data_IF_946730278420
#
_entry.id   IF_946730278420
#
_cell.length_a   1.000
_cell.length_b   1.000
_cell.length_c   1.000
_cell.angle_alpha   90.00
_cell.angle_beta   90.00
_cell.angle_gamma   90.00
#
_symmetry.space_group_name_H-M   'P 1'
#
loop_
_entity.id
_entity.type
_entity.pdbx_description
1 polymer ?
#
# COMPACT_ATOMS: atom_id res chain seq x y z
N UNK A 1 9.63 -11.00 28.57
CA UNK A 1 9.26 -9.41 27.71
C UNK A 1 7.91 -9.43 28.14
N UNK A 2 8.21 -7.66 27.82
CA UNK A 2 6.99 -7.20 27.66
C UNK A 2 7.01 -5.44 27.12
N UNK A 3 6.08 -5.19 26.42
CA UNK A 3 5.65 -3.73 25.63
C UNK A 3 5.88 -3.03 27.09
N UNK A 4 6.49 -1.71 26.89
CA UNK A 4 6.39 -0.71 28.34
C UNK A 4 5.82 0.63 27.90
N UNK A 5 5.84 0.68 26.58
CA UNK A 5 4.89 1.78 26.47
C UNK A 5 4.86 1.78 24.92
N UNK A 6 3.84 2.67 24.77
CA UNK A 6 3.94 2.69 22.36
C UNK A 6 3.23 4.40 22.90
N UNK A 7 4.15 5.08 21.98
CA UNK A 7 4.45 6.72 21.94
C UNK A 7 3.34 6.33 20.98
N UNK A 8 2.68 7.28 20.44
CA UNK A 8 2.34 7.81 18.74
C UNK A 8 2.12 9.64 18.90
N UNK A 9 2.81 10.53 17.99
CA UNK A 9 3.16 11.78 17.25
C UNK A 9 2.18 11.93 16.62
N UNK A 10 1.22 13.02 16.11
CA UNK A 10 0.65 13.08 15.02
C UNK A 10 1.48 14.60 14.27
N UNK A 11 2.17 14.37 12.85
CA UNK A 11 1.95 15.44 12.18
C UNK A 11 1.25 16.31 11.29
N UNK A 12 1.27 17.32 10.72
CA UNK A 12 0.91 17.89 9.54
C UNK A 12 1.47 17.39 8.38
N UNK A 13 0.79 17.02 7.28
CA UNK A 13 1.62 16.89 5.76
C UNK A 13 2.14 18.03 5.52
N UNK A 14 3.41 18.55 4.76
CA UNK A 14 3.86 19.61 4.35
C UNK A 14 4.29 18.99 2.80
N UNK A 15 3.20 18.89 2.09
CA UNK A 15 3.28 18.63 0.75
C UNK A 15 2.34 18.69 -0.65
N UNK A 16 3.23 19.68 -1.37
CA UNK A 16 2.04 20.30 -2.38
C UNK A 16 1.12 18.81 -3.33
N UNK A 17 1.50 17.57 -3.40
CA UNK A 17 0.52 16.54 -3.65
C UNK A 17 -0.43 16.99 -3.93
N UNK A 18 -1.18 16.16 -4.70
CA UNK A 18 -2.66 16.11 -5.14
C UNK A 18 -2.85 15.28 -6.30
N UNK A 19 -3.87 14.63 -6.09
CA UNK A 19 -4.85 13.76 -7.74
C UNK A 19 -5.75 14.29 -7.86
N UNK A 20 -6.65 13.41 -8.42
CA UNK A 20 -8.20 14.13 -9.05
C UNK A 20 -9.18 14.80 -7.91
N UNK A 21 -8.94 14.62 -6.46
CA UNK A 21 -9.75 15.01 -5.63
C UNK A 21 -9.42 15.37 -3.95
N UNK A 22 -8.08 14.32 -3.90
CA UNK A 22 -7.27 14.66 -2.85
C UNK A 22 -6.65 15.46 -2.70
N UNK A 23 -6.45 16.75 -1.75
CA UNK A 23 -5.21 17.80 -1.11
C UNK A 23 -4.46 16.83 0.09
N UNK A 24 -3.59 16.54 -0.16
CA UNK A 24 -2.55 15.94 1.03
C UNK A 24 -2.15 17.13 1.74
N UNK A 25 -2.35 17.85 1.66
CA UNK A 25 -1.59 18.86 2.54
C UNK A 25 -2.67 19.53 3.37
N UNK A 26 -3.73 18.81 3.68
CA UNK A 26 -4.90 18.65 4.30
C UNK A 26 -4.66 17.85 5.68
N UNK A 27 -4.09 16.68 5.38
CA UNK A 27 -3.84 15.78 6.03
C UNK A 27 -3.27 15.52 7.59
N UNK A 28 -2.82 14.47 7.93
CA UNK A 28 -2.08 14.28 8.78
C UNK A 28 -0.95 12.80 8.90
N UNK A 29 -0.14 12.50 9.40
CA UNK A 29 1.21 11.57 9.45
C UNK A 29 1.45 11.24 11.17
N UNK A 30 0.97 10.33 11.15
CA UNK A 30 1.05 9.75 12.91
C UNK A 30 2.34 8.90 12.66
N UNK A 31 3.19 8.67 13.71
CA UNK A 31 4.03 7.91 13.73
C UNK A 31 4.17 7.26 15.08
N UNK A 32 4.33 5.82 15.06
CA UNK A 32 4.28 5.45 16.33
C UNK A 32 5.46 4.47 16.58
N UNK A 33 5.98 4.51 18.15
CA UNK A 33 7.01 3.61 18.69
C UNK A 33 6.60 2.81 20.03
N UNK A 34 7.08 1.65 19.48
CA UNK A 34 6.41 0.30 20.17
C UNK A 34 7.56 -0.31 21.32
N UNK A 35 7.67 0.41 22.35
CA UNK A 35 8.88 0.30 23.39
C UNK A 35 8.82 -0.75 24.13
N UNK A 36 10.08 -1.79 23.88
CA UNK A 36 9.66 -2.97 24.52
C UNK A 36 10.85 -3.17 26.15
N UNK A 37 10.75 -4.22 27.01
CA UNK A 37 11.96 -3.99 27.46
C UNK A 37 13.22 -4.87 27.26
N UNK A 38 13.11 -5.49 26.32
CA UNK A 38 13.76 -6.16 25.81
C UNK A 38 15.17 -5.17 25.57
N UNK A 39 16.61 -5.24 25.70
CA UNK A 39 17.60 -4.42 25.61
C UNK A 39 18.79 -5.05 24.95
N UNK A 40 19.23 -4.27 23.70
CA UNK A 40 20.19 -4.79 22.72
C UNK A 40 21.53 -4.01 22.74
N UNK A 41 22.75 -3.88 22.78
CA UNK A 41 23.79 -2.91 22.87
C UNK A 41 23.62 -2.08 23.82
N UNK A 42 23.08 -2.31 25.11
CA UNK A 42 22.86 -1.24 25.86
C UNK A 42 21.76 0.00 25.75
N UNK A 43 20.74 -0.49 25.00
CA UNK A 43 19.33 0.52 24.82
C UNK A 43 18.33 -0.62 24.43
N UNK A 44 17.12 -0.08 24.72
CA UNK A 44 15.59 -1.08 24.40
C UNK A 44 15.34 -1.12 23.13
N UNK A 45 15.05 -2.17 22.54
CA UNK A 45 14.73 -2.59 21.31
C UNK A 45 12.91 -1.80 21.50
N UNK A 46 13.35 -0.58 20.08
CA UNK A 46 11.97 0.61 19.32
C UNK A 46 11.51 -0.44 18.49
N UNK A 47 10.37 -1.11 18.05
CA UNK A 47 9.86 -1.01 16.69
C UNK A 47 8.79 0.24 16.40
N UNK A 48 9.23 0.35 15.33
CA UNK A 48 8.14 1.89 14.28
C UNK A 48 7.23 1.87 13.34
N UNK A 49 6.63 2.34 13.37
CA UNK A 49 5.38 2.52 12.23
C UNK A 49 4.74 3.92 11.85
N UNK A 50 4.31 4.07 10.29
CA UNK A 50 4.10 5.21 10.54
C UNK A 50 2.50 5.28 9.28
N UNK A 51 1.44 5.72 9.59
CA UNK A 51 0.51 5.56 8.07
C UNK A 51 1.31 6.65 7.39
N UNK A 52 1.64 5.65 6.23
CA UNK A 52 2.10 5.80 4.78
C UNK A 52 1.73 7.55 3.90
N UNK A 53 0.35 6.87 4.17
CA UNK A 53 -0.80 7.88 3.36
C UNK A 53 -1.62 8.72 4.20
N UNK A 54 -2.01 10.05 3.89
CA UNK A 54 -2.29 10.99 5.26
C UNK A 54 -3.29 10.20 5.79
N UNK A 55 -4.22 10.88 6.97
CA UNK A 55 -5.87 10.89 7.09
C UNK A 55 -6.00 11.86 8.16
N UNK A 56 -6.85 11.71 9.24
CA UNK A 56 -6.98 12.75 9.80
C UNK A 56 -7.64 12.55 11.31
N UNK A 57 -8.04 10.81 11.74
CA UNK A 57 -8.38 10.86 13.20
C UNK A 57 -7.48 9.42 13.48
N UNK A 58 -6.62 8.93 12.99
CA UNK A 58 -6.01 8.10 13.20
C UNK A 58 -5.13 7.78 14.25
N UNK A 59 -4.47 8.92 14.72
CA UNK A 59 -3.70 9.61 16.51
C UNK A 59 -4.47 9.74 17.17
N UNK A 60 -5.84 10.38 17.11
CA UNK A 60 -6.68 10.04 18.25
C UNK A 60 -7.25 9.23 18.51
N UNK A 61 -7.53 8.16 17.65
CA UNK A 61 -8.13 6.35 17.39
C UNK A 61 -6.87 5.97 18.43
N UNK A 62 -5.43 5.66 18.24
CA UNK A 62 -4.08 5.07 18.39
C UNK A 62 -4.55 5.45 20.12
N UNK A 63 -4.35 6.91 20.65
CA UNK A 63 -3.72 7.47 21.76
C UNK A 63 -5.15 7.22 23.38
N UNK A 64 -6.26 6.98 22.36
CA UNK A 64 -7.58 6.79 23.04
C UNK A 64 -8.30 5.43 23.66
N UNK A 65 -8.27 4.71 22.35
CA UNK A 65 -8.80 3.61 21.98
C UNK A 65 -7.43 2.15 21.99
N UNK A 66 -6.76 2.35 21.20
CA UNK A 66 -5.99 1.12 20.51
C UNK A 66 -4.55 1.01 21.59
N UNK A 67 -4.20 1.88 22.07
CA UNK A 67 -2.68 1.99 22.47
C UNK A 67 -3.24 1.38 24.10
N UNK A 68 -4.20 2.01 24.75
CA UNK A 68 -4.33 1.49 26.19
C UNK A 68 -5.16 0.11 26.59
N UNK A 69 -6.12 -0.06 25.36
CA UNK A 69 -6.22 -1.81 25.30
C UNK A 69 -4.82 -3.11 25.50
N UNK A 70 -3.54 -2.29 24.62
CA UNK A 70 -2.45 -3.27 24.34
C UNK A 70 -1.81 -3.45 26.11
N UNK A 71 -1.66 -2.07 26.48
CA UNK A 71 -1.00 -1.68 27.67
C UNK A 71 -1.96 -2.09 28.95
N UNK A 72 -2.75 -2.57 28.68
CA UNK A 72 -3.67 -3.20 29.82
C UNK A 72 -3.74 -4.55 29.94
N UNK A 73 -3.16 -5.06 29.01
CA UNK A 73 -3.14 -6.62 28.40
C UNK A 73 -2.43 -7.08 29.62
N UNK A 74 -2.45 -8.61 30.28
CA UNK A 74 -1.62 -9.22 30.71
C UNK A 74 -0.22 -9.54 29.60
N UNK A 75 1.24 -8.99 29.93
CA UNK A 75 2.00 -9.02 28.98
C UNK A 75 2.19 -10.56 28.46
N UNK A 76 1.97 -11.23 29.55
CA UNK A 76 2.43 -12.94 28.99
C UNK A 76 1.06 -13.20 27.80
N UNK A 77 0.05 -12.72 27.67
CA UNK A 77 -1.14 -12.77 26.40
C UNK A 77 -0.40 -12.09 25.20
N UNK A 78 0.43 -11.42 25.45
CA UNK A 78 1.40 -10.80 24.06
C UNK A 78 2.45 -11.84 23.65
N UNK A 79 2.33 -12.62 24.47
CA UNK A 79 3.85 -13.07 23.40
C UNK A 79 3.50 -14.85 22.63
N UNK A 80 4.66 -14.73 22.21
CA UNK A 80 4.15 -16.02 21.54
C UNK A 80 4.10 -17.06 22.26
N UNK A 81 4.53 -18.42 21.24
CA UNK A 81 3.97 -20.16 22.65
C UNK A 81 5.31 -20.05 23.13
N UNK A 82 6.36 -19.76 23.03
CA UNK A 82 8.33 -19.90 23.48
C UNK A 82 8.35 -18.71 24.14
N UNK A 83 7.37 -17.48 24.28
CA UNK A 83 7.62 -16.61 24.99
C UNK A 83 8.71 -15.41 25.18
N UNK A 84 9.38 -15.36 24.33
CA UNK A 84 10.97 -15.26 23.41
C UNK A 84 10.86 -13.74 22.95
N UNK A 85 9.49 -14.03 22.09
CA UNK A 85 9.33 -12.72 21.39
C UNK A 85 7.41 -12.43 21.36
N UNK A 86 7.36 -11.27 21.16
CA UNK A 86 5.97 -10.58 20.53
C UNK A 86 5.37 -11.27 19.83
N UNK A 87 4.03 -11.90 20.46
CA UNK A 87 2.92 -11.97 18.78
C UNK A 87 2.01 -11.25 18.19
N UNK A 88 2.20 -10.65 16.70
CA UNK A 88 1.48 -9.54 16.10
C UNK A 88 -0.03 -9.86 16.10
N UNK A 89 -0.10 -11.06 15.95
CA UNK A 89 -1.32 -11.48 15.79
C UNK A 89 -2.36 -11.99 17.48
N UNK A 90 -2.21 -12.20 18.48
CA UNK A 90 -2.03 -11.72 20.00
C UNK A 90 -2.29 -9.88 20.33
N UNK A 91 -1.44 -9.31 19.89
CA UNK A 91 -1.88 -7.95 20.00
C UNK A 91 -2.56 -7.50 19.29
N UNK A 92 -2.51 -7.66 17.80
CA UNK A 92 -3.82 -7.31 17.05
C UNK A 92 -5.34 -7.39 17.27
N UNK A 93 -5.40 -9.07 17.98
CA UNK A 93 -6.74 -9.48 18.81
C UNK A 93 -6.79 -8.26 19.98
N UNK A 94 -5.90 -8.38 20.53
CA UNK A 94 -6.07 -7.23 22.07
C UNK A 94 -6.65 -6.21 21.12
N UNK A 95 -6.19 -5.44 20.39
CA UNK A 95 -6.54 -4.12 19.86
C UNK A 95 -7.96 -4.37 19.41
N UNK A 96 -8.51 -5.27 18.91
CA UNK A 96 -9.68 -5.59 18.25
C UNK A 96 -10.78 -5.82 19.01
N UNK A 97 -10.45 -6.16 20.18
CA UNK A 97 -11.47 -6.22 21.81
C UNK A 97 -12.37 -5.31 21.62
N UNK A 98 -13.61 -5.58 21.58
CA UNK A 98 -14.88 -5.32 21.61
C UNK A 98 -15.29 -4.38 20.44
N UNK A 99 -14.56 -4.48 19.01
CA UNK A 99 -15.26 -3.68 18.24
C UNK A 99 -16.16 -4.61 17.19
N UNK A 100 -16.79 -3.12 16.69
CA UNK A 100 -17.98 -3.59 16.32
C UNK A 100 -17.39 -4.14 14.56
N UNK A 101 -18.32 -5.06 13.66
CA UNK A 101 -17.67 -5.28 12.59
C UNK A 101 -18.35 -4.29 11.43
N UNK A 102 -18.04 -3.83 10.08
CA UNK A 102 -18.08 -3.15 9.45
C UNK A 102 -17.19 -1.48 10.02
N UNK A 103 -17.58 -0.50 8.68
CA UNK A 103 -17.22 0.91 9.06
C UNK A 103 -15.65 0.69 9.02
N UNK A 104 -15.15 0.43 8.05
CA UNK A 104 -13.80 -0.12 7.74
C UNK A 104 -12.93 1.61 7.29
N UNK A 105 -12.15 1.83 7.40
CA UNK A 105 -11.55 3.35 7.43
C UNK A 105 -10.39 3.72 8.46
N UNK A 106 -10.70 5.15 9.36
CA UNK A 106 -9.75 5.45 10.34
C UNK A 106 -9.28 4.53 10.98
N UNK A 107 -10.08 3.87 11.34
CA UNK A 107 -9.91 2.39 12.38
C UNK A 107 -8.97 1.64 11.85
N UNK A 108 -8.93 1.00 10.82
CA UNK A 108 -8.02 -0.11 10.22
C UNK A 108 -6.54 0.51 9.98
N UNK A 109 -6.35 2.30 9.40
CA UNK A 109 -5.22 2.45 9.27
C UNK A 109 -4.56 2.78 10.77
N UNK A 110 -5.39 3.19 11.71
CA UNK A 110 -4.62 3.28 13.29
C UNK A 110 -4.12 1.90 13.62
N UNK A 111 -5.27 0.67 13.39
CA UNK A 111 -4.60 -0.65 14.21
C UNK A 111 -3.35 -1.08 12.73
N UNK A 112 -3.49 -0.97 11.84
CA UNK A 112 -2.53 -0.78 10.69
C UNK A 112 -0.96 -0.33 10.95
N UNK A 113 -1.04 1.08 11.83
CA UNK A 113 0.23 1.68 11.96
C UNK A 113 0.93 1.31 13.56
N UNK A 114 -0.05 0.24 14.19
CA UNK A 114 0.22 -0.12 15.53
C UNK A 114 1.35 -0.80 15.32
N UNK A 115 0.49 -1.94 14.42
CA UNK A 115 0.70 -3.45 13.73
C UNK A 115 1.88 -3.83 12.99
N UNK A 116 2.23 -2.57 12.22
CA UNK A 116 3.82 -2.12 11.64
C UNK A 116 4.70 -2.25 12.57
N UNK A 117 4.62 -1.15 13.33
CA UNK A 117 5.26 -1.00 14.76
C UNK A 117 5.66 -2.62 15.63
N UNK A 118 4.58 -2.75 15.95
CA UNK A 118 4.63 -4.55 16.11
C UNK A 118 5.63 -5.64 15.51
N UNK A 119 5.54 -5.10 14.09
CA UNK A 119 6.24 -6.44 13.12
C UNK A 119 7.33 -5.67 13.28
N UNK A 120 7.70 -4.37 13.07
CA UNK A 120 9.49 -3.66 13.24
C UNK A 120 9.70 -4.39 14.18
N UNK A 121 9.41 -4.41 15.96
CA UNK A 121 10.01 -4.98 16.76
C UNK A 121 9.96 -6.21 16.83
N UNK A 122 9.36 -7.15 16.46
CA UNK A 122 9.05 -8.47 16.62
C UNK A 122 10.86 -8.90 15.68
N UNK A 123 10.96 -8.41 14.92
CA UNK A 123 11.99 -8.48 13.41
C UNK A 123 13.25 -8.20 14.53
N UNK A 124 13.84 -7.25 14.99
CA UNK A 124 14.40 -6.59 15.65
C UNK A 124 14.29 -7.87 17.20
N UNK A 125 13.66 -7.96 17.54
CA UNK A 125 13.98 -8.61 18.92
C UNK A 125 14.41 -10.14 18.25
N UNK A 126 14.33 -10.75 17.34
CA UNK A 126 14.29 -12.05 16.33
C UNK A 126 15.91 -11.63 15.92
N UNK A 127 16.51 -10.51 15.95
CA UNK A 127 18.07 -9.75 15.19
C UNK A 127 17.41 -10.65 13.54
N UNK A 128 16.40 -10.12 13.09
CA UNK A 128 16.24 -10.80 11.61
C UNK A 128 15.82 -9.65 10.96
N UNK A 129 16.21 -9.24 9.35
CA UNK A 129 15.02 -8.67 8.54
C UNK A 129 14.14 -9.14 9.10
N UNK A 130 12.88 -8.09 8.36
CA UNK A 130 11.32 -8.28 8.63
C UNK A 130 11.63 -9.36 7.03
N UNK A 131 12.04 -8.93 6.00
CA UNK A 131 11.48 -10.20 4.70
C UNK A 131 12.36 -10.79 4.82
N UNK A 132 13.42 -11.67 6.07
CA UNK A 132 13.62 -13.50 5.93
C UNK A 132 12.61 -13.56 6.83
N UNK A 133 12.38 -12.89 8.25
CA UNK A 133 11.31 -13.46 9.25
C UNK A 133 10.01 -14.15 8.51
N UNK A 134 9.48 -13.10 7.56
CA UNK A 134 7.97 -13.36 6.65
C UNK A 134 8.53 -14.66 6.08
N UNK A 135 9.44 -14.89 5.52
CA UNK A 135 9.97 -16.04 4.68
C UNK A 135 9.65 -17.47 4.75
N UNK A 136 10.90 -17.05 5.90
CA UNK A 136 10.93 -18.33 7.42
C UNK A 136 9.72 -18.83 7.38
N UNK A 137 8.87 -18.03 8.33
CA UNK A 137 7.37 -18.22 8.92
C UNK A 137 6.46 -18.97 7.73
N UNK A 138 6.70 -18.03 6.34
CA UNK A 138 5.99 -19.01 5.50
C UNK A 138 6.98 -20.19 4.61
N UNK A 139 7.76 -20.64 5.40
CA UNK A 139 8.23 -21.46 4.63
C UNK A 139 9.09 -22.15 2.90
N UNK A 140 9.35 -20.52 2.59
CA UNK A 140 10.03 -20.35 1.64
C UNK A 140 11.33 -19.22 1.73
N UNK A 141 12.00 -19.05 0.76
CA UNK A 141 12.93 -18.37 0.54
C UNK A 141 12.55 -17.00 0.02
N UNK A 142 13.28 -16.00 0.60
CA UNK A 142 12.90 -14.23 0.23
C UNK A 142 13.50 -14.13 -1.00
N UNK A 143 12.18 -13.16 -1.92
CA UNK A 143 12.79 -12.78 -3.37
C UNK A 143 14.21 -11.84 -2.99
N UNK A 144 15.38 -12.16 -3.95
CA UNK A 144 16.36 -11.66 -3.97
C UNK A 144 15.72 -9.73 -4.44
N UNK A 145 15.14 -10.14 -5.28
CA UNK A 145 14.68 -9.02 -6.04
C UNK A 145 13.29 -8.66 -6.18
N UNK A 146 12.63 -7.38 -6.12
CA UNK A 146 11.33 -6.90 -6.09
C UNK A 146 11.02 -6.55 -7.06
N UNK A 147 9.87 -6.61 -8.24
CA UNK A 147 9.46 -5.61 -9.20
C UNK A 147 8.96 -4.35 -8.66
N UNK A 148 9.29 -3.61 -8.66
CA UNK A 148 8.86 -1.86 -8.18
C UNK A 148 8.23 -0.89 -9.96
N UNK A 149 7.41 -0.24 -9.65
CA UNK A 149 6.93 0.87 -10.32
C UNK A 149 7.33 2.10 -9.69
N UNK A 150 7.10 3.42 -10.73
CA UNK A 150 7.04 4.41 -10.02
C UNK A 150 5.64 5.35 -10.04
N UNK A 151 5.55 5.79 -9.30
CA UNK A 151 4.34 6.08 -8.88
C UNK A 151 4.42 8.06 -9.37
N UNK A 152 3.83 8.41 -10.15
CA UNK A 152 4.01 9.78 -10.17
C UNK A 152 2.54 10.17 -10.83
N UNK A 153 3.08 11.41 -11.68
CA UNK A 153 2.03 12.10 -12.82
C UNK A 153 1.15 12.90 -12.10
N UNK A 154 0.96 13.41 -11.07
CA UNK A 154 -0.20 14.05 -10.37
C UNK A 154 -0.34 15.51 -10.92
N UNK A 155 -1.29 16.45 -11.00
CA UNK A 155 -2.03 16.98 -11.23
C UNK A 155 -1.32 18.41 -10.03
N UNK A 156 -0.45 18.91 -10.98
CA UNK A 156 0.13 20.57 -10.06
C UNK A 156 -0.43 21.87 -10.72
N UNK A 157 -0.40 22.75 -10.17
CA UNK A 157 -0.73 24.41 -10.92
C UNK A 157 0.74 24.25 -11.55
N UNK A 158 0.40 24.82 -13.39
CA UNK A 158 1.26 25.09 -14.08
C UNK A 158 2.49 23.88 -14.71
N UNK A 159 1.62 22.52 -14.11
CA UNK A 159 2.55 21.60 -14.77
C UNK A 159 2.03 20.89 -16.48
N UNK A 160 2.52 21.81 -17.42
CA UNK A 160 2.09 20.93 -18.26
C UNK A 160 2.79 20.12 -18.61
N UNK A 161 2.52 19.60 -20.32
CA UNK A 161 2.76 18.29 -21.25
C UNK A 161 4.18 17.96 -20.73
N UNK A 162 5.60 19.19 -20.91
CA UNK A 162 6.32 18.75 -20.99
C UNK A 162 7.55 18.44 -19.32
N UNK A 163 6.52 19.09 -18.60
CA UNK A 163 7.36 19.28 -16.92
C UNK A 163 6.72 17.31 -16.44
N UNK A 164 5.67 16.98 -17.35
CA UNK A 164 4.61 15.46 -17.06
C UNK A 164 6.27 14.37 -17.63
N UNK A 165 6.48 15.19 -19.14
CA UNK A 165 7.59 14.39 -19.79
C UNK A 165 8.84 14.13 -19.12
N UNK A 166 8.90 15.19 -18.68
CA UNK A 166 10.61 14.66 -17.93
C UNK A 166 10.42 14.44 -16.24
N UNK A 167 9.42 14.14 -15.84
CA UNK A 167 9.10 13.44 -14.67
C UNK A 167 9.53 11.74 -15.18
N UNK A 168 8.31 11.30 -15.68
CA UNK A 168 8.59 10.26 -16.45
C UNK A 168 9.99 9.86 -16.76
N UNK A 169 10.16 10.57 -17.89
CA UNK A 169 11.94 10.74 -17.90
C UNK A 169 12.72 10.09 -17.03
N UNK A 170 12.43 10.98 -16.05
CA UNK A 170 13.37 11.01 -14.85
C UNK A 170 13.40 9.65 -13.97
N UNK A 171 11.65 9.09 -13.82
CA UNK A 171 12.07 7.77 -13.63
C UNK A 171 12.50 6.85 -13.90
N UNK A 172 12.55 7.02 -15.71
CA UNK A 172 12.85 5.73 -16.42
C UNK A 172 14.50 6.00 -16.05
N UNK A 173 15.07 6.61 -16.77
CA UNK A 173 16.26 7.05 -16.08
C UNK A 173 17.21 6.61 -15.00
N UNK A 174 16.08 6.55 -13.51
CA UNK A 174 16.37 6.23 -11.83
C UNK A 174 16.05 4.06 -12.37
N UNK A 175 15.74 4.01 -13.47
CA UNK A 175 15.84 2.27 -13.59
C UNK A 175 14.21 1.89 -13.46
N UNK A 176 13.28 2.82 -13.59
CA UNK A 176 12.30 1.97 -13.44
C UNK A 176 11.69 1.64 -15.15
N UNK A 177 11.46 0.76 -15.36
CA UNK A 177 10.55 -0.03 -16.36
C UNK A 177 8.74 0.60 -16.98
N UNK A 178 8.50 0.16 -15.39
CA UNK A 178 6.88 1.13 -15.41
C UNK A 178 7.00 2.12 -14.75
N UNK A 179 6.23 3.52 -15.16
CA UNK A 179 5.40 4.50 -14.48
C UNK A 179 4.23 4.90 -14.62
N UNK A 180 3.67 5.10 -13.85
CA UNK A 180 2.04 5.36 -13.28
C UNK A 180 2.39 6.95 -13.45
N UNK A 181 0.73 7.00 -14.13
CA UNK A 181 0.32 8.42 -14.54
C UNK A 181 -1.33 8.43 -13.21
N UNK A 182 -1.66 9.88 -12.99
CA UNK A 182 -2.79 10.30 -12.75
C UNK A 182 -3.62 10.73 -13.85
N UNK A 183 -4.88 10.39 -13.82
CA UNK A 183 -6.02 10.79 -15.05
C UNK A 183 -7.01 11.07 -14.03
N UNK A 184 -7.92 11.36 -14.67
CA UNK A 184 -9.46 11.84 -13.75
C UNK A 184 -9.67 13.40 -13.04
N UNK A 185 -8.55 13.77 -13.10
CA UNK A 185 -8.36 15.65 -12.69
C UNK A 185 -8.30 16.63 -13.86
N UNK A 186 -8.73 16.15 -15.25
CA UNK A 186 -9.24 17.11 -16.02
C UNK A 186 -9.94 16.28 -17.12
N UNK A 187 -10.28 16.63 -17.95
CA UNK A 187 -11.26 15.81 -19.27
C UNK A 187 -10.65 15.24 -19.64
N UNK A 188 -11.84 14.14 -20.71
CA UNK A 188 -10.92 12.97 -21.20
C UNK A 188 -9.94 13.24 -22.21
N UNK A 189 -10.31 14.45 -23.06
CA UNK A 189 -9.70 14.86 -24.10
C UNK A 189 -8.23 15.13 -23.75
N UNK A 190 -8.11 15.94 -22.71
CA UNK A 190 -6.68 16.44 -22.04
C UNK A 190 -5.87 15.29 -21.27
N UNK A 191 -6.55 14.18 -20.95
CA UNK A 191 -6.18 13.13 -19.60
C UNK A 191 -5.30 12.06 -20.94
N UNK A 192 -6.38 12.12 -22.38
CA UNK A 192 -5.61 11.61 -23.45
C UNK A 192 -4.22 11.91 -23.79
N UNK A 193 -4.25 13.37 -24.14
CA UNK A 193 -2.97 14.31 -24.53
C UNK A 193 -2.22 13.57 -23.78
N UNK A 194 -2.17 13.73 -22.26
CA UNK A 194 -1.21 13.60 -21.32
C UNK A 194 -0.84 11.78 -21.65
N UNK A 195 -1.67 10.84 -21.59
CA UNK A 195 -1.35 9.88 -21.87
C UNK A 195 -0.29 9.15 -22.94
N UNK A 196 -1.08 9.94 -24.12
CA UNK A 196 -0.40 9.70 -25.52
C UNK A 196 0.95 10.33 -25.45
N UNK A 197 1.23 11.53 -24.96
CA UNK A 197 2.87 12.22 -24.78
C UNK A 197 3.38 11.49 -23.42
N UNK A 198 3.05 10.56 -23.06
CA UNK A 198 4.06 9.87 -22.27
C UNK A 198 3.82 8.44 -22.72
N UNK A 199 3.22 7.47 -23.78
CA UNK A 199 3.50 6.63 -24.60
C UNK A 199 4.46 6.66 -25.65
N UNK A 200 4.29 8.09 -26.12
CA UNK A 200 5.29 8.09 -27.59
C UNK A 200 6.87 8.41 -27.09
N UNK A 201 6.90 8.68 -25.64
CA UNK A 201 8.08 8.68 -24.99
C UNK A 201 8.81 7.20 -24.41
N UNK A 202 7.91 6.11 -24.63
CA UNK A 202 8.37 5.21 -24.14
C UNK A 202 9.04 3.88 -25.07
N UNK A 203 10.32 3.04 -24.56
CA UNK A 203 11.00 2.68 -25.45
C UNK A 203 10.83 1.14 -25.18
N UNK A 204 11.21 0.17 -25.80
CA UNK A 204 11.02 -1.28 -25.76
C UNK A 204 10.93 -2.23 -24.18
N UNK A 205 9.86 -2.81 -23.86
CA UNK A 205 9.87 -3.17 -22.60
C UNK A 205 9.87 -2.15 -21.27
N UNK A 206 9.20 -0.74 -21.59
CA UNK A 206 8.74 0.23 -20.80
C UNK A 206 7.22 0.25 -21.18
N UNK A 207 6.77 0.35 -20.01
CA UNK A 207 4.71 0.39 -20.02
C UNK A 207 4.35 1.59 -19.04
N UNK A 208 3.21 2.08 -19.33
CA UNK A 208 2.61 3.02 -18.48
C UNK A 208 1.24 2.56 -17.78
N UNK A 209 1.13 2.80 -16.49
CA UNK A 209 0.00 2.65 -15.83
C UNK A 209 -0.75 3.56 -15.68
N UNK A 210 -2.40 3.59 -15.40
CA UNK A 210 -3.08 5.06 -15.04
C UNK A 210 -3.90 4.96 -13.99
N UNK A 211 -3.99 5.67 -13.26
CA UNK A 211 -4.80 5.71 -11.92
C UNK A 211 -5.59 6.73 -11.86
N UNK A 212 -7.03 6.67 -11.72
CA UNK A 212 -8.39 7.36 -11.44
C UNK A 212 -8.67 7.67 -10.26
N UNK A 213 -8.32 7.01 -8.94
CA UNK A 213 -8.21 7.11 -7.40
C UNK A 213 -9.39 7.12 -7.03
N UNK A 214 -10.41 6.22 -8.23
CA UNK A 214 -11.66 6.23 -7.61
C UNK A 214 -12.80 7.46 -8.41
N UNK A 215 -12.41 8.34 -9.18
CA UNK A 215 -13.12 9.41 -9.69
C UNK A 215 -14.19 9.18 -10.03
N UNK A 216 -14.05 7.88 -11.19
CA UNK A 216 -15.43 8.43 -12.20
C UNK A 216 -16.57 7.65 -11.76
N UNK A 217 -17.67 7.82 -12.11
CA UNK A 217 -19.04 7.22 -12.33
C UNK A 217 -18.85 5.97 -13.44
N UNK A 218 -19.62 5.31 -13.70
CA UNK A 218 -19.87 4.30 -14.02
C UNK A 218 -19.78 5.06 -16.10
N UNK A 219 -20.49 5.89 -16.35
CA UNK A 219 -20.35 6.13 -17.35
C UNK A 219 -18.96 6.53 -17.97
N UNK A 220 -18.55 7.50 -16.88
CA UNK A 220 -17.29 8.54 -17.10
C UNK A 220 -15.86 6.93 -17.28
N UNK A 221 -16.04 5.81 -16.20
CA UNK A 221 -15.53 4.80 -16.25
C UNK A 221 -15.53 3.67 -17.58
N UNK A 222 -16.36 4.02 -18.23
CA UNK A 222 -16.42 2.94 -19.49
C UNK A 222 -15.83 3.93 -20.50
N UNK A 223 -15.86 5.25 -20.70
CA UNK A 223 -15.49 6.05 -21.91
C UNK A 223 -14.26 5.99 -21.84
N UNK A 224 -13.63 6.15 -20.42
CA UNK A 224 -12.01 6.00 -20.05
C UNK A 224 -11.40 4.86 -20.82
N UNK A 225 -12.54 3.88 -20.28
CA UNK A 225 -11.94 2.29 -20.99
C UNK A 225 -11.80 2.04 -22.72
N UNK A 226 -13.04 2.43 -23.56
CA UNK A 226 -13.28 2.99 -24.62
C UNK A 226 -12.04 3.89 -24.99
N UNK A 227 -11.85 4.67 -24.25
CA UNK A 227 -11.07 5.68 -24.97
C UNK A 227 -9.18 5.27 -25.35
N UNK A 228 -8.93 4.31 -24.13
CA UNK A 228 -7.74 3.82 -24.06
C UNK A 228 -8.06 2.40 -24.33
N UNK A 229 -8.64 1.61 -25.48
CA UNK A 229 -8.47 0.29 -25.52
C UNK A 229 -7.66 -0.38 -26.32
N UNK A 230 -7.27 0.96 -26.59
CA UNK A 230 -5.70 0.59 -28.05
C UNK A 230 -4.76 0.52 -27.35
N UNK A 231 -4.54 0.84 -26.08
CA UNK A 231 -3.42 1.30 -25.37
C UNK A 231 -2.71 -0.32 -24.74
N UNK A 232 -1.61 -0.01 -25.09
CA UNK A 232 -0.78 -1.16 -24.05
C UNK A 232 -0.36 -0.64 -22.98
N UNK A 233 -1.78 -0.93 -21.86
CA UNK A 233 -1.53 0.26 -20.84
C UNK A 233 -1.17 -1.41 -19.67
N UNK A 234 -0.09 -0.92 -18.53
CA UNK A 234 0.46 -1.97 -17.77
C UNK A 234 -0.81 -1.96 -16.54
N UNK A 235 -1.54 -1.35 -16.48
CA UNK A 235 -3.15 -1.61 -15.77
C UNK A 235 -4.01 -0.14 -16.10
N UNK A 236 -4.93 -0.30 -15.82
CA UNK A 236 -6.00 0.75 -15.67
C UNK A 236 -6.60 0.78 -13.81
N UNK A 237 -6.17 1.93 -13.57
CA UNK A 237 -6.24 1.68 -11.83
C UNK A 237 -7.39 2.14 -11.33
N UNK A 238 -8.10 1.79 -10.32
CA UNK A 238 -9.58 2.04 -9.53
C UNK A 238 -10.14 3.46 -10.41
N UNK A 239 -10.71 2.81 -11.36
CA UNK A 239 -11.79 3.58 -12.06
C UNK A 239 -12.70 4.60 -11.01
N UNK A 240 -13.77 3.98 -10.72
CA UNK A 240 -14.70 4.28 -9.84
C UNK A 240 -14.57 4.16 -8.41
N UNK A 241 -15.42 4.22 -7.38
CA UNK A 241 -15.72 3.91 -5.90
C UNK A 241 -15.15 2.60 -5.47
N UNK A 242 -14.67 2.47 -4.99
CA UNK A 242 -13.44 1.03 -4.33
C UNK A 242 -14.68 -0.15 -3.81
N UNK A 243 -15.55 0.41 -3.80
CA UNK A 243 -17.04 -0.55 -2.68
C UNK A 243 -17.79 -0.39 -4.16
N UNK A 244 -17.78 0.21 -4.90
CA UNK A 244 -18.90 -0.46 -6.36
C UNK A 244 -18.24 -1.67 -7.03
N UNK A 245 -18.93 -2.73 -6.56
CA UNK A 245 -17.99 -4.12 -7.12
C UNK A 245 -19.09 -3.81 -8.83
N UNK A 246 -19.79 -3.85 -8.42
CA UNK A 246 -20.57 -3.70 -9.57
C UNK A 246 -20.29 -2.99 -10.39
N UNK A 247 -19.96 -1.51 -10.77
CA UNK A 247 -19.01 -0.83 -11.24
C UNK A 247 -17.94 -1.41 -11.93
N UNK A 248 -16.97 -2.22 -10.82
CA UNK A 248 -15.71 -2.80 -11.37
C UNK A 248 -16.03 -3.97 -11.96
N UNK A 249 -16.90 -5.02 -11.80
CA UNK A 249 -17.56 -5.74 -12.73
C UNK A 249 -17.80 -5.70 -14.15
N UNK A 250 -18.59 -4.84 -14.64
CA UNK A 250 -19.10 -4.35 -15.66
C UNK A 250 -17.84 -3.59 -16.26
N UNK A 251 -16.71 -2.79 -15.75
CA UNK A 251 -15.49 -2.13 -16.00
C UNK A 251 -14.52 -4.11 -17.09
N UNK A 252 -14.88 -4.86 -15.78
CA UNK A 252 -13.23 -5.55 -16.19
C UNK A 252 -14.56 -6.60 -17.76
N UNK A 253 -15.81 -6.58 -17.51
CA UNK A 253 -16.57 -7.24 -19.21
C UNK A 253 -16.12 -6.30 -20.70
N UNK A 254 -15.55 -5.09 -19.86
CA UNK A 254 -15.60 -3.93 -20.98
C UNK A 254 -14.23 -3.89 -21.31
N UNK A 255 -13.33 -3.86 -20.19
CA UNK A 255 -11.94 -3.09 -20.77
C UNK A 255 -10.94 -5.15 -21.08
N UNK A 256 -10.73 -5.01 -22.04
CA UNK A 256 -9.66 -5.79 -22.03
C UNK A 256 -8.24 -6.04 -21.68
N UNK A 257 -7.71 -4.67 -21.42
CA UNK A 257 -6.24 -4.81 -20.54
C UNK A 257 -6.67 -4.85 -18.84
N UNK A 258 -5.09 -5.30 -18.73
CA UNK A 258 -5.82 -5.19 -17.40
C UNK A 258 -6.00 -4.17 -16.63
N UNK A 259 -6.75 -4.34 -15.07
CA UNK A 259 -7.12 -3.54 -14.29
C UNK A 259 -6.44 -3.78 -12.88
N UNK A 260 -6.13 -2.57 -12.17
CA UNK A 260 -5.74 -2.55 -10.85
C UNK A 260 -6.85 -2.17 -9.77
N UNK A 261 -6.76 -2.43 -8.56
CA UNK A 261 -7.50 -2.24 -7.30
C UNK A 261 -7.47 -2.91 -6.28
N UNK A 262 -7.83 -1.71 -5.34
CA UNK A 262 -7.75 -2.61 -3.77
C UNK A 262 -7.33 -1.28 -2.71
N UNK A 263 -6.47 -0.56 -3.06
CA UNK A 263 -5.91 0.42 -2.00
C UNK A 263 -6.51 0.83 -1.38
N UNK A 264 -8.35 1.09 -1.47
CA UNK A 264 -9.42 1.80 -0.26
C UNK A 264 -10.08 0.29 0.03
N UNK A 265 -9.58 -1.10 -0.06
CA UNK A 265 -10.25 -1.87 0.38
C UNK A 265 -9.71 -2.37 1.88
N UNK A 266 -10.28 -2.13 2.99
CA UNK A 266 -9.58 -2.33 3.83
C UNK A 266 -9.82 -3.09 5.44
N UNK A 267 -9.94 -4.26 4.55
CA UNK A 267 -10.59 -5.59 5.43
C UNK A 267 -10.24 -6.85 4.19
N UNK A 268 -10.22 -7.99 5.02
CA UNK A 268 -10.84 -8.83 4.15
C UNK A 268 -11.62 -9.51 3.65
N UNK A 269 -12.88 -9.01 4.30
CA UNK A 269 -13.59 -9.22 3.95
C UNK A 269 -14.47 -8.06 2.82
N UNK A 270 -13.90 -6.57 2.45
CA UNK A 270 -13.80 -6.13 1.36
C UNK A 270 -13.34 -6.60 0.21
N UNK A 271 -11.75 -6.76 0.63
CA UNK A 271 -10.88 -7.72 -0.25
C UNK A 271 -11.88 -8.98 -0.69
N UNK A 272 -12.85 -9.76 -0.18
CA UNK A 272 -12.82 -11.01 -0.36
C UNK A 272 -14.57 -10.37 -1.30
N UNK A 273 -15.04 -9.83 -0.73
CA UNK A 273 -16.31 -9.36 -1.73
C UNK A 273 -15.61 -8.96 -3.64
N UNK A 274 -14.68 -8.00 -3.53
CA UNK A 274 -14.28 -7.51 -4.55
C UNK A 274 -13.69 -8.78 -5.30
N UNK A 275 -13.27 -9.55 -5.23
CA UNK A 275 -13.24 -11.16 -5.43
C UNK A 275 -14.57 -11.91 -6.29
N UNK A 276 -15.24 -12.12 -5.33
CA UNK A 276 -16.39 -12.42 -5.56
C UNK A 276 -17.48 -11.34 -6.21
N UNK A 277 -17.29 -10.71 -6.64
CA UNK A 277 -18.37 -9.58 -6.99
C UNK A 277 -17.94 -8.76 -8.06
N UNK A 278 -16.83 -8.31 -7.89
CA UNK A 278 -15.90 -6.86 -9.14
C UNK A 278 -15.60 -7.20 -9.99
N UNK A 279 -15.85 -8.88 -10.52
CA UNK A 279 -15.26 -9.55 -12.25
C UNK A 279 -13.77 -9.49 -12.37
N UNK A 280 -13.03 -9.36 -11.13
CA UNK A 280 -11.46 -9.25 -10.98
C UNK A 280 -10.94 -10.77 -11.62
N UNK A 281 -10.00 -10.78 -12.67
CA UNK A 281 -9.47 -11.98 -13.49
C UNK A 281 -7.89 -12.11 -13.12
N UNK A 282 -7.76 -13.23 -12.72
CA UNK A 282 -6.63 -14.00 -12.11
C UNK A 282 -5.19 -13.82 -13.23
N UNK A 283 -5.69 -14.13 -14.26
CA UNK A 283 -4.81 -14.21 -15.16
C UNK A 283 -4.25 -12.71 -15.80
N UNK A 284 -4.48 -11.70 -15.46
CA UNK A 284 -3.89 -10.69 -15.78
C UNK A 284 -4.05 -8.98 -15.11
N UNK A 285 -5.60 -9.28 -14.15
CA UNK A 285 -5.45 -8.01 -13.23
C UNK A 285 -4.68 -8.13 -11.26
N UNK A 286 -4.42 -6.98 -11.56
CA UNK A 286 -3.78 -6.76 -10.22
C UNK A 286 -4.60 -6.38 -8.85
N UNK A 287 -3.81 -6.49 -7.66
CA UNK A 287 -4.55 -6.55 -6.50
C UNK A 287 -3.64 -5.52 -5.90
N UNK A 288 -4.44 -4.17 -5.36
CA UNK A 288 -3.36 -3.60 -4.76
C UNK A 288 -3.84 -2.93 -3.13
N UNK A 289 -4.49 -4.01 -2.26
CA UNK A 289 -4.38 -4.41 -0.92
C UNK A 289 -3.31 -3.49 0.01
N UNK A 290 -3.05 -2.94 0.40
CA UNK A 290 -2.42 -2.34 1.28
C UNK A 290 -1.59 -2.78 2.50
N UNK A 291 -0.82 -3.47 2.63
CA UNK A 291 -0.68 -4.00 3.67
C UNK A 291 -0.41 -3.68 5.20
N UNK A 292 -0.38 -1.71 5.41
CA UNK A 292 0.05 -1.02 6.43
C UNK A 292 -1.74 -0.99 6.54
N UNK A 293 -2.30 0.03 5.96
CA UNK A 293 -3.28 0.65 6.22
C UNK A 293 -4.53 0.18 6.25
N UNK A 294 -4.78 -1.65 5.68
CA UNK A 294 -5.53 -2.34 5.50
C UNK A 294 -5.87 -3.40 7.04
N UNK A 295 -5.92 -2.69 8.04
CA UNK A 295 -5.38 -3.28 9.83
C UNK A 295 -4.26 -3.87 9.57
N UNK A 296 -3.40 -3.06 9.01
CA UNK A 296 -1.49 -4.16 9.04
C UNK A 296 -1.01 -5.28 8.58
N UNK A 297 -0.10 -5.78 8.74
CA UNK A 297 0.30 -7.29 7.93
C UNK A 297 -0.12 -8.33 8.36
N UNK A 298 -0.79 -8.55 9.40
CA UNK A 298 -1.43 -9.50 10.53
C UNK A 298 -3.16 -9.63 9.58
N UNK A 299 -3.85 -8.42 9.52
CA UNK A 299 -4.98 -8.63 8.19
C UNK A 299 -4.60 -8.73 6.78
N UNK A 300 -3.71 -8.50 6.70
CA UNK A 300 -3.02 -8.67 5.08
C UNK A 300 -2.77 -9.79 5.08
N UNK A 301 -2.25 -10.91 6.03
CA UNK A 301 -1.31 -12.55 5.74
C UNK A 301 -3.03 -13.06 5.77
N UNK A 302 -4.21 -13.08 6.14
CA UNK A 302 -5.80 -13.22 6.39
C UNK A 302 -6.38 -13.22 4.66
N UNK A 303 -5.46 -11.85 4.02
CA UNK A 303 -6.37 -11.41 3.02
C UNK A 303 -5.49 -12.53 1.42
N UNK A 304 -3.84 -12.81 1.90
CA UNK A 304 -3.24 -13.71 1.29
C UNK A 304 -3.72 -15.04 1.38
N UNK A 305 -4.09 -15.41 2.45
CA UNK A 305 -5.22 -16.90 2.67
C UNK A 305 -6.51 -16.74 2.46
N UNK A 306 -6.99 -15.87 2.04
CA UNK A 306 -8.06 -16.20 1.76
C UNK A 306 -8.59 -15.96 0.11
N UNK A 307 -7.14 -15.48 -0.35
CA UNK A 307 -7.30 -15.13 -1.47
C UNK A 307 -6.69 -16.39 -2.67
N UNK A 308 -5.77 -17.10 -1.71
CA UNK A 308 -5.27 -19.01 -2.19
C UNK A 308 -6.67 -19.76 -2.43
N UNK A 309 -7.60 -19.40 -1.17
CA UNK A 309 -8.93 -20.80 -1.27
C UNK A 309 -9.95 -19.66 -2.62
N UNK A 310 -9.26 -18.60 -2.92
CA UNK A 310 -9.98 -18.33 -4.12
C UNK A 310 -9.29 -18.44 -5.71
N UNK A 311 -8.53 -19.24 -5.80
CA UNK A 311 -6.90 -19.61 -6.92
C UNK A 311 -6.08 -18.21 -7.26
N UNK A 312 -6.38 -17.43 -6.21
CA UNK A 312 -5.47 -16.20 -6.57
C UNK A 312 -3.87 -16.45 -6.49
N UNK A 313 -3.13 -16.04 -7.21
CA UNK A 313 -1.82 -16.20 -6.36
C UNK A 313 -0.93 -14.44 -5.73
N UNK A 314 -0.24 -15.06 -4.73
CA UNK A 314 0.03 -13.93 -4.16
C UNK A 314 1.10 -12.86 -5.28
N UNK A 315 1.97 -13.36 -5.91
CA UNK A 315 2.69 -12.77 -7.08
C UNK A 315 1.29 -11.82 -8.31
N UNK A 316 0.08 -11.98 -8.06
CA UNK A 316 -0.85 -10.97 -8.25
C UNK A 316 -1.01 -9.54 -7.47
N UNK A 317 -0.86 -9.75 -6.63
CA UNK A 317 -0.57 -8.57 -5.20
C UNK A 317 0.50 -7.51 -5.35
N UNK A 318 0.13 -6.28 -5.73
CA UNK A 318 1.25 -5.26 -5.68
C UNK A 318 0.83 -3.78 -4.66
N UNK A 319 1.27 -3.96 -2.88
CA UNK A 319 0.67 -3.14 -2.07
C UNK A 319 1.04 -1.98 -2.57
N UNK A 320 -0.15 -1.37 -1.83
CA UNK A 320 -0.06 0.23 -2.26
C UNK A 320 0.75 0.88 -1.17
N UNK A 321 0.92 1.68 -0.95
CA UNK A 321 1.75 2.81 -0.17
C UNK A 321 3.25 2.57 -0.34
N UNK A 322 4.02 1.90 -1.22
CA UNK A 322 5.26 2.48 -1.28
C UNK A 322 6.44 2.77 -0.80
N UNK A 323 6.48 1.78 0.77
CA UNK A 323 7.44 2.39 1.48
C UNK A 323 8.47 1.29 1.89
N UNK A 324 9.30 1.09 2.97
CA UNK A 324 10.37 -0.08 3.58
C UNK A 324 9.61 -1.30 3.95
N UNK A 325 8.71 -0.87 4.65
CA UNK A 325 7.80 -2.43 4.91
C UNK A 325 7.12 -2.89 3.89
N UNK A 326 6.43 -2.07 2.85
CA UNK A 326 5.86 -3.02 1.92
C UNK A 326 7.13 -3.66 1.37
N UNK A 327 7.85 -2.99 0.87
CA UNK A 327 8.96 -3.59 0.08
C UNK A 327 9.56 -5.23 1.07
N UNK A 328 9.63 -5.08 2.16
CA UNK A 328 9.94 -5.96 2.92
C UNK A 328 8.84 -7.45 2.84
N UNK A 329 7.63 -6.36 2.77
CA UNK A 329 6.36 -7.63 2.94
C UNK A 329 6.45 -8.45 1.57
N UNK A 330 6.75 -7.42 0.21
CA UNK A 330 6.98 -8.29 -1.01
C UNK A 330 7.65 -8.88 -1.33
N UNK A 331 9.18 -8.99 -1.08
CA UNK A 331 10.19 -10.14 -0.65
C UNK A 331 10.06 -11.27 0.00
N UNK A 332 9.30 -10.86 1.45
CA UNK A 332 9.19 -11.86 2.48
C UNK A 332 7.96 -12.92 1.74
N UNK A 333 7.29 -12.44 1.11
CA UNK A 333 5.50 -13.47 1.28
C UNK A 333 5.19 -13.75 -0.13
N UNK A 334 6.50 -13.01 -1.31
CA UNK A 334 6.60 -13.44 -2.72
C UNK A 334 5.21 -12.62 -3.49
N UNK A 335 5.23 -11.35 -3.27
CA UNK A 335 3.98 -10.69 -3.82
C UNK A 335 4.72 -9.74 -5.26
N UNK A 336 3.49 -9.91 -6.37
CA UNK A 336 3.90 -9.39 -7.46
C UNK A 336 5.32 -7.92 -7.84
N UNK A 337 5.07 -7.48 -7.05
CA UNK A 337 5.92 -6.31 -6.70
C UNK A 337 5.30 -5.03 -5.26
N UNK A 338 6.40 -3.88 -5.49
CA UNK A 338 6.11 -2.60 -4.64
C UNK A 338 5.97 -1.80 -5.42
N UNK A 339 5.03 -0.66 -4.97
CA UNK A 339 4.89 0.67 -4.96
C UNK A 339 6.21 1.69 -5.08
N UNK A 340 6.53 2.49 -5.74
CA UNK A 340 7.27 3.23 -5.42
C UNK A 340 7.11 5.21 -5.88
N UNK A 341 7.80 5.76 -4.90
CA UNK A 341 7.53 7.06 -5.25
C UNK A 341 8.94 8.06 -4.92
N UNK A 342 9.96 8.27 -5.82
CA UNK A 342 11.43 8.54 -6.03
C UNK A 342 10.99 9.92 -6.11
N UNK A 343 10.55 10.56 -6.32
CA UNK A 343 10.82 12.45 -6.78
C UNK A 343 9.40 12.77 -5.49
N UNK A 344 8.53 11.94 -4.95
CA UNK A 344 7.53 12.54 -3.47
C UNK A 344 8.08 12.01 -2.31
N UNK A 345 7.85 13.31 -1.05
CA UNK A 345 7.78 13.61 0.27
C UNK A 345 9.64 13.34 0.00
N UNK A 346 10.48 13.94 0.04
CA UNK A 346 11.54 14.02 -0.16
C UNK A 346 11.96 14.67 0.95
N UNK A 347 12.96 14.46 2.02
CA UNK A 347 13.76 13.45 1.46
C UNK A 347 13.49 12.11 1.76
N UNK A 348 11.91 11.55 2.07
CA UNK A 348 11.97 10.86 2.54
C UNK A 348 10.76 10.19 1.28
N UNK A 349 10.59 10.48 0.37
CA UNK A 349 10.56 9.95 -0.75
C UNK A 349 11.14 8.10 -1.13
N UNK A 350 10.95 7.74 -1.80
CA UNK A 350 11.54 5.75 -2.60
C UNK A 350 11.68 5.61 -1.34
N UNK A 351 12.90 4.31 -1.64
CA UNK A 351 13.78 3.70 -0.64
C UNK A 351 14.77 4.19 -0.24
N UNK A 352 15.13 3.52 1.55
CA UNK A 352 16.43 4.06 1.67
C UNK A 352 17.36 3.94 0.59
N UNK A 353 18.81 4.57 1.45
CA UNK A 353 20.33 4.40 0.83
C UNK A 353 20.76 2.71 1.20
N UNK A 354 21.43 3.00 -0.11
CA UNK A 354 21.82 1.00 -0.05
C UNK A 354 20.54 0.37 -1.21
N UNK A 355 19.19 0.66 -1.44
CA UNK A 355 18.66 0.57 -1.95
C UNK A 355 18.25 0.77 -3.83
N UNK A 356 18.95 0.08 -4.60
CA UNK A 356 19.05 0.30 -5.92
C UNK A 356 18.10 -0.51 -7.06
N UNK A 357 17.62 0.60 -8.31
CA UNK A 357 16.69 -0.27 -9.03
C UNK A 357 17.14 -0.22 -10.46
N UNK A 358 17.30 -1.40 -10.88
CA UNK A 358 17.86 -1.62 -12.24
C UNK A 358 16.17 -3.00 -13.03
N UNK A 359 16.52 -1.85 -14.14
CA UNK A 359 14.72 -2.48 -14.60
C UNK A 359 13.74 -3.22 -14.34
N UNK A 360 13.46 -2.16 -13.41
CA UNK A 360 12.39 -2.03 -12.39
C UNK A 360 12.49 -3.12 -11.00
N UNK A 361 13.23 -3.85 -10.74
CA UNK A 361 13.81 -4.45 -9.81
C UNK A 361 14.66 -4.21 -8.80
#
# INVERSE_FOLDING_TARGET
>A
MKIVEIRERTFPISSPIRNAYIDFSQMTLSLVAVVTDVVRDGRRVVGYGFNSNGRYGQGAMMRDRFIPRVLAADPASLLDETGENLDPARIWATMMTNEKPGGHGERSVAVGTIDMAVWDAVAKIAERPLFRLLAERNGREPDPRVFVYAAGGYYYPGKGLEALRDEMRRYLDGGFSVVKLKIGGAALAEDRERIESVLDMLGPGQRLAVDANGRFDQAEALAYAEAMSDYDLFWYEEAGDPLDFALQAQLAEAYSGPLATGENLFSTVDARNLIRYGGMRRDRDWLQFDCALSYGLVEYQRTLDMLADHDWSPARCIPHGGHQMSLNIAAGLGLGGNESYPDLFQPFGGFPDGVTVEDSY
#
